data_IF_296616212580
#
_entry.id   IF_296616212580
#
_cell.length_a   1.000
_cell.length_b   1.000
_cell.length_c   1.000
_cell.angle_alpha   90.00
_cell.angle_beta   90.00
_cell.angle_gamma   90.00
#
_symmetry.space_group_name_H-M   'P 1'
#
loop_
_entity.id
_entity.type
_entity.pdbx_description
1 polymer ?
#
# COMPACT_ATOMS: atom_id res chain seq x y z
N UNK A 1 16.99 20.40 10.39
CA UNK A 1 16.01 19.61 9.60
C UNK A 1 16.81 18.53 8.98
N UNK A 2 17.50 17.17 9.25
CA UNK A 2 18.12 16.69 8.33
C UNK A 2 17.21 15.46 7.77
N UNK A 3 17.53 15.54 6.33
CA UNK A 3 16.61 14.97 5.36
C UNK A 3 17.19 13.70 5.37
N UNK A 4 16.17 12.73 6.13
CA UNK A 4 16.62 11.06 5.62
C UNK A 4 16.13 10.65 4.54
N UNK A 5 15.29 10.98 3.52
CA UNK A 5 15.29 11.07 1.89
C UNK A 5 16.52 11.37 1.39
N UNK A 6 16.89 12.05 1.92
CA UNK A 6 18.47 12.05 1.34
C UNK A 6 19.30 10.80 1.43
N UNK A 7 20.00 10.77 2.19
CA UNK A 7 20.52 9.29 2.90
C UNK A 7 20.63 8.30 1.92
N UNK A 8 19.78 7.59 1.58
CA UNK A 8 18.99 6.61 1.01
C UNK A 8 19.34 7.30 -0.57
N UNK A 9 19.46 8.32 -1.06
CA UNK A 9 19.62 8.90 -2.44
C UNK A 9 21.03 8.92 -2.40
N UNK A 10 22.00 9.54 -1.34
CA UNK A 10 23.63 9.50 -1.60
C UNK A 10 23.80 7.82 -1.46
N UNK A 11 23.37 7.32 -1.05
CA UNK A 11 23.86 5.51 -1.29
C UNK A 11 23.53 5.51 -2.90
N UNK A 12 22.18 5.91 -3.61
CA UNK A 12 21.55 5.17 -4.33
C UNK A 12 22.96 6.17 -5.67
N UNK A 13 23.76 7.57 -5.55
CA UNK A 13 24.47 7.94 -6.14
C UNK A 13 25.94 7.58 -6.16
N UNK A 14 26.43 6.92 -5.45
CA UNK A 14 27.77 6.03 -4.61
C UNK A 14 27.91 4.75 -5.43
N UNK A 15 26.66 3.76 -5.23
CA UNK A 15 26.32 2.43 -5.71
C UNK A 15 26.25 2.62 -7.91
N UNK A 16 25.50 3.58 -8.02
CA UNK A 16 25.67 3.82 -9.54
C UNK A 16 27.16 4.54 -10.36
N UNK A 17 27.70 5.13 -9.37
CA UNK A 17 29.18 5.01 -9.75
C UNK A 17 30.13 4.21 -9.78
N UNK A 18 30.05 3.46 -8.87
CA UNK A 18 30.77 2.18 -8.90
C UNK A 18 30.97 1.08 -9.64
N UNK A 19 29.82 1.54 -10.47
CA UNK A 19 29.21 -0.04 -11.83
C UNK A 19 30.35 0.27 -12.62
N UNK A 20 31.09 1.20 -12.82
CA UNK A 20 32.29 1.31 -13.75
C UNK A 20 33.32 1.27 -13.75
N UNK A 21 34.03 0.33 -12.44
CA UNK A 21 35.37 0.56 -11.96
C UNK A 21 35.82 -0.74 -11.03
N UNK A 22 36.44 -1.57 -11.60
CA UNK A 22 37.53 -2.44 -11.19
C UNK A 22 36.74 -3.59 -10.01
N UNK A 23 36.27 -4.94 -10.42
CA UNK A 23 36.00 -5.90 -9.79
C UNK A 23 36.81 -6.40 -8.57
N UNK A 24 37.45 -5.16 -7.88
CA UNK A 24 38.17 -5.87 -6.48
C UNK A 24 37.63 -4.60 -5.46
N UNK A 25 36.60 -5.09 -4.52
CA UNK A 25 36.34 -4.55 -2.78
C UNK A 25 35.86 -5.13 -2.40
N UNK A 26 36.62 -5.91 -0.98
CA UNK A 26 36.41 -5.70 -0.10
C UNK A 26 35.48 -5.51 0.57
N UNK A 27 34.68 -6.64 1.32
CA UNK A 27 33.76 -6.65 2.25
C UNK A 27 33.56 -5.15 3.11
N UNK A 28 33.58 -4.16 2.14
CA UNK A 28 32.20 -3.05 2.76
C UNK A 28 30.83 -3.50 3.29
N UNK A 29 30.43 -4.58 3.85
CA UNK A 29 29.19 -4.58 4.04
C UNK A 29 28.73 -3.50 5.41
N UNK A 30 27.63 -3.03 4.91
CA UNK A 30 26.71 -1.77 5.21
C UNK A 30 26.62 -2.16 6.64
N UNK A 31 27.01 -1.52 7.44
CA UNK A 31 26.91 -1.36 9.07
C UNK A 31 25.67 -0.67 9.56
N UNK A 32 24.89 -1.42 9.54
CA UNK A 32 23.18 -0.90 9.68
C UNK A 32 22.45 -0.20 11.08
N UNK A 33 23.77 -0.12 12.24
CA UNK A 33 23.90 0.41 13.12
C UNK A 33 24.14 2.14 13.37
N UNK A 34 25.22 2.10 12.10
CA UNK A 34 25.66 3.31 11.80
C UNK A 34 24.88 4.39 10.81
N UNK A 35 24.46 3.24 9.35
CA UNK A 35 23.62 3.85 8.18
C UNK A 35 22.55 2.98 8.77
N UNK A 36 21.22 2.88 9.41
CA UNK A 36 20.60 2.10 9.09
C UNK A 36 19.29 2.20 8.16
N UNK A 37 18.77 1.38 7.69
CA UNK A 37 17.72 1.16 6.49
C UNK A 37 16.58 2.34 6.83
N UNK A 38 16.09 2.87 6.41
CA UNK A 38 14.79 3.72 6.47
C UNK A 38 13.96 3.92 5.75
N UNK A 39 12.78 3.37 6.42
CA UNK A 39 11.63 2.86 5.09
C UNK A 39 10.64 4.17 4.99
N UNK A 40 9.96 4.67 4.73
CA UNK A 40 8.43 5.64 5.29
C UNK A 40 7.27 4.58 4.74
N UNK A 41 6.31 4.58 5.81
CA UNK A 41 5.09 3.82 5.52
C UNK A 41 4.10 4.79 5.20
N UNK A 42 3.57 4.68 4.10
CA UNK A 42 2.67 5.81 3.22
C UNK A 42 1.07 4.88 2.92
N UNK A 43 0.72 4.21 3.52
CA UNK A 43 -0.42 3.12 3.57
C UNK A 43 -1.75 4.39 3.65
N UNK A 44 -2.00 5.16 4.01
CA UNK A 44 -2.64 6.42 4.38
C UNK A 44 -2.92 7.33 3.40
N UNK A 45 -1.41 7.44 2.73
CA UNK A 45 -1.59 8.48 1.20
C UNK A 45 -2.24 7.50 0.66
N UNK A 46 -1.54 5.78 -0.03
CA UNK A 46 -2.26 5.22 -0.87
C UNK A 46 -3.87 5.02 -1.06
N UNK A 47 -4.55 4.66 0.59
CA UNK A 47 -5.39 4.70 0.39
C UNK A 47 -6.41 6.05 0.29
N UNK A 48 -5.34 7.26 0.51
CA UNK A 48 -6.41 8.72 0.29
C UNK A 48 -6.31 8.80 -1.25
N UNK A 49 -5.02 8.44 -1.91
CA UNK A 49 -4.80 8.44 -3.42
C UNK A 49 -5.86 7.44 -4.19
N UNK A 50 -6.61 6.24 -3.84
CA UNK A 50 -7.37 5.56 -4.18
C UNK A 50 -8.69 6.02 -4.22
N UNK A 51 -8.75 6.61 -3.01
CA UNK A 51 -9.95 7.51 -2.54
C UNK A 51 -10.50 8.77 -4.18
N UNK A 52 -8.95 9.42 -3.63
CA UNK A 52 -9.35 10.59 -4.68
C UNK A 52 -9.40 10.13 -6.19
N UNK A 53 -9.15 9.22 -7.05
CA UNK A 53 -9.02 8.45 -7.70
C UNK A 53 -10.64 8.32 -8.36
N UNK A 54 -11.56 7.53 -7.38
CA UNK A 54 -12.92 7.14 -7.57
C UNK A 54 -13.60 8.63 -7.69
N UNK A 55 -13.18 9.67 -6.50
CA UNK A 55 -14.05 10.80 -7.22
C UNK A 55 -13.87 11.32 -8.28
N UNK A 56 -12.70 11.51 -8.86
CA UNK A 56 -12.21 12.64 -10.28
C UNK A 56 -13.52 11.48 -11.39
N UNK A 57 -13.20 9.87 -11.00
CA UNK A 57 -13.81 8.92 -11.72
C UNK A 57 -15.55 9.43 -11.82
N UNK A 58 -16.20 9.81 -10.38
CA UNK A 58 -17.29 9.69 -10.71
C UNK A 58 -18.06 11.26 -11.01
N UNK A 59 -16.73 12.54 -11.11
CA UNK A 59 -17.43 13.67 -11.24
C UNK A 59 -17.30 13.47 -12.77
N UNK A 60 -16.44 12.75 -13.22
CA UNK A 60 -16.05 12.31 -15.16
C UNK A 60 -17.48 11.63 -16.08
N UNK A 61 -17.78 10.73 -14.85
CA UNK A 61 -19.28 9.85 -14.70
C UNK A 61 -20.26 10.93 -15.17
N UNK A 62 -20.37 11.79 -14.42
CA UNK A 62 -21.52 13.07 -13.90
C UNK A 62 -21.57 13.81 -14.79
N UNK A 63 -19.98 14.33 -15.63
CA UNK A 63 -20.15 15.55 -16.50
C UNK A 63 -20.35 14.73 -18.02
N UNK A 64 -20.35 13.49 -17.76
CA UNK A 64 -20.56 12.39 -18.82
C UNK A 64 -21.67 12.24 -19.70
N UNK A 65 -22.43 11.87 -18.50
CA UNK A 65 -24.02 12.05 -18.38
C UNK A 65 -24.82 11.88 -17.11
N UNK A 66 -25.19 13.66 -17.34
CA UNK A 66 -25.55 14.24 -16.32
C UNK A 66 -27.43 14.38 -16.08
N UNK A 67 -27.84 13.29 -17.24
CA UNK A 67 -29.29 13.01 -16.81
C UNK A 67 -29.43 11.50 -16.31
N UNK A 68 -28.22 11.33 -16.15
CA UNK A 68 -28.64 9.81 -15.67
C UNK A 68 -28.80 9.57 -13.68
N UNK A 69 -30.05 9.40 -13.32
CA UNK A 69 -30.27 9.68 -12.01
C UNK A 69 -29.62 8.73 -11.40
N UNK A 70 -28.91 7.65 -11.68
CA UNK A 70 -28.11 6.50 -11.18
C UNK A 70 -26.38 7.37 -11.02
N UNK A 71 -26.05 7.94 -11.74
CA UNK A 71 -24.71 8.40 -10.81
C UNK A 71 -24.95 9.71 -10.16
N UNK A 72 -26.40 10.21 -10.34
CA UNK A 72 -25.98 10.99 -8.83
C UNK A 72 -26.32 10.01 -7.70
N UNK A 73 -26.85 9.18 -7.59
CA UNK A 73 -26.58 8.17 -6.48
C UNK A 73 -25.02 7.83 -6.06
N UNK A 74 -24.44 7.59 -6.87
CA UNK A 74 -23.15 7.69 -6.62
C UNK A 74 -22.38 9.00 -5.76
N UNK A 75 -22.92 9.59 -5.58
CA UNK A 75 -22.42 10.97 -5.29
C UNK A 75 -23.20 11.39 -3.44
N UNK A 76 -23.76 10.56 -3.47
CA UNK A 76 -24.55 9.74 -2.39
C UNK A 76 -23.50 9.08 -1.79
N UNK A 77 -23.12 7.73 -1.98
CA UNK A 77 -22.56 6.72 -1.77
C UNK A 77 -21.05 7.42 -1.41
N UNK A 78 -20.51 8.03 -1.37
CA UNK A 78 -18.72 8.87 -2.08
C UNK A 78 -18.75 9.55 -0.61
N UNK A 79 -19.72 10.09 -0.18
CA UNK A 79 -19.48 10.37 1.38
C UNK A 79 -19.14 9.77 2.46
N UNK A 80 -19.85 8.82 2.48
CA UNK A 80 -20.31 7.71 3.19
C UNK A 80 -18.51 6.55 2.99
N UNK A 81 -18.12 6.04 1.43
CA UNK A 81 -16.83 5.39 1.53
C UNK A 81 -15.47 5.92 1.15
N UNK A 82 -15.76 7.30 0.16
CA UNK A 82 -14.78 7.63 -0.05
C UNK A 82 -13.97 9.11 0.92
N UNK A 83 -15.03 9.79 1.83
CA UNK A 83 -14.37 10.75 2.43
C UNK A 83 -13.37 10.56 3.82
N UNK A 84 -14.15 9.10 4.25
CA UNK A 84 -13.35 8.88 5.21
C UNK A 84 -11.60 8.40 5.73
N UNK A 85 -11.69 7.82 4.47
CA UNK A 85 -10.15 8.01 4.11
C UNK A 85 -9.27 9.16 3.81
N UNK A 86 -9.81 9.78 3.02
CA UNK A 86 -9.42 10.97 2.89
C UNK A 86 -8.88 12.19 3.96
N UNK A 87 -10.56 12.42 5.23
CA UNK A 87 -10.21 12.76 6.28
C UNK A 87 -9.41 11.99 6.87
N UNK A 88 -8.74 10.59 7.07
CA UNK A 88 -7.91 10.31 7.92
C UNK A 88 -6.27 10.06 7.53
N UNK A 89 -5.92 10.52 6.11
CA UNK A 89 -5.43 10.78 5.89
C UNK A 89 -5.12 12.63 6.06
N UNK A 90 -5.85 13.41 6.17
CA UNK A 90 -5.35 14.67 6.34
C UNK A 90 -5.59 14.83 7.73
N UNK A 91 -5.74 14.31 8.24
CA UNK A 91 -5.95 14.60 10.04
C UNK A 91 -4.25 13.68 10.13
N UNK A 92 -3.62 12.60 9.44
CA UNK A 92 -2.53 11.80 10.06
C UNK A 92 -1.35 12.52 8.76
N UNK A 93 -1.27 13.68 7.84
CA UNK A 93 -0.96 14.05 7.28
C UNK A 93 0.86 14.52 7.85
N UNK A 94 1.04 15.01 8.95
CA UNK A 94 1.88 15.44 9.47
C UNK A 94 2.80 14.14 10.37
N UNK A 95 2.22 12.91 10.13
CA UNK A 95 2.36 12.05 10.88
C UNK A 95 3.16 11.03 10.18
N UNK A 96 4.52 10.98 10.49
CA UNK A 96 5.48 9.95 9.63
C UNK A 96 5.85 9.21 10.51
N UNK A 97 5.52 7.77 9.49
CA UNK A 97 5.38 6.36 10.09
C UNK A 97 7.07 5.68 9.54
N UNK A 98 8.22 5.51 10.22
CA UNK A 98 9.74 5.46 9.48
C UNK A 98 9.56 4.34 10.11
N UNK A 99 10.28 2.92 9.32
CA UNK A 99 10.18 1.80 9.99
C UNK A 99 11.85 1.74 9.71
N UNK A 100 13.17 1.74 10.81
CA UNK A 100 14.28 1.98 10.99
C UNK A 100 14.71 0.42 11.03
N UNK A 101 15.79 -0.23 9.94
CA UNK A 101 16.04 -1.08 10.23
C UNK A 101 17.84 -1.44 10.39
N UNK A 102 18.26 -2.12 11.70
CA UNK A 102 19.42 -1.99 12.25
C UNK A 102 19.96 -3.53 12.14
N UNK A 103 21.56 -3.46 12.72
CA UNK A 103 21.79 -4.92 12.58
C UNK A 103 21.24 -6.14 13.69
N UNK A 104 20.35 -5.32 14.67
CA UNK A 104 20.14 -6.04 15.88
C UNK A 104 18.39 -5.84 16.31
N UNK A 105 17.86 -4.96 15.27
CA UNK A 105 16.41 -4.50 15.73
C UNK A 105 15.79 -3.89 14.14
N UNK A 106 14.08 -4.32 14.46
CA UNK A 106 13.53 -3.26 13.43
C UNK A 106 12.92 -2.50 14.70
N UNK A 107 12.61 -0.65 14.51
CA UNK A 107 12.40 -0.28 15.05
C UNK A 107 10.87 0.58 14.02
N UNK A 108 9.68 0.64 14.67
CA UNK A 108 8.94 1.62 13.92
C UNK A 108 8.08 3.12 14.91
N UNK A 109 9.09 4.16 13.87
CA UNK A 109 8.72 5.28 14.74
C UNK A 109 7.34 6.39 13.91
N UNK A 110 7.03 6.83 14.75
CA UNK A 110 6.05 8.10 14.71
C UNK A 110 6.87 9.76 15.21
N UNK A 111 7.07 10.17 13.47
CA UNK A 111 7.55 11.58 14.10
C UNK A 111 8.74 11.40 15.11
N UNK A 112 9.53 10.58 14.81
CA UNK A 112 10.77 9.97 15.60
C UNK A 112 11.06 9.52 16.52
N UNK A 113 9.61 9.10 17.07
CA UNK A 113 9.46 8.22 18.56
C UNK A 113 9.46 7.02 18.25
N UNK A 114 9.68 6.01 18.71
CA UNK A 114 9.76 4.54 19.03
C UNK A 114 8.09 4.33 19.35
N UNK A 115 7.34 3.39 18.68
CA UNK A 115 6.52 3.15 19.02
C UNK A 115 6.26 1.38 19.30
N UNK A 116 7.17 0.82 18.20
CA UNK A 116 7.09 -0.68 18.13
C UNK A 116 8.42 -0.54 18.13
N UNK A 117 9.14 -1.50 18.84
CA UNK A 117 10.65 -2.72 18.19
C UNK A 117 10.18 -4.11 18.39
N UNK A 118 11.17 -4.53 17.30
CA UNK A 118 11.19 -5.92 17.43
C UNK A 118 12.85 -6.21 17.26
N UNK A 119 13.49 -7.24 17.90
CA UNK A 119 14.22 -7.30 17.82
C UNK A 119 15.00 -8.73 16.80
N UNK A 120 15.92 -8.39 15.87
CA UNK A 120 16.22 -9.56 15.14
C UNK A 120 15.49 -10.70 14.73
N UNK A 121 16.51 -11.10 16.30
CA UNK A 121 16.70 -12.65 16.67
C UNK A 121 14.87 -13.25 17.12
N UNK A 122 13.87 -12.16 17.95
CA UNK A 122 13.04 -12.47 17.95
C UNK A 122 11.88 -12.80 16.65
N UNK A 123 12.61 -12.50 15.39
CA UNK A 123 11.60 -12.73 13.98
C UNK A 123 10.67 -13.95 13.82
N UNK A 124 10.02 -14.29 13.98
CA UNK A 124 9.71 -15.53 13.27
C UNK A 124 9.59 -16.31 12.04
N UNK A 125 8.80 -15.05 11.25
CA UNK A 125 8.32 -15.35 9.77
C UNK A 125 8.19 -13.79 9.31
N UNK A 126 8.36 -13.46 8.26
CA UNK A 126 8.26 -12.69 7.29
C UNK A 126 7.23 -12.70 6.36
N UNK A 127 5.96 -12.06 6.18
CA UNK A 127 5.04 -12.53 4.73
C UNK A 127 5.23 -10.77 3.65
N UNK A 128 4.27 -11.44 2.63
CA UNK A 128 4.24 -10.70 1.81
C UNK A 128 2.67 -10.22 1.97
N UNK A 129 2.13 -8.98 1.55
CA UNK A 129 0.51 -9.08 1.44
C UNK A 129 0.09 -8.16 0.48
N UNK A 130 -0.77 -8.60 -0.24
CA UNK A 130 -1.63 -7.43 -1.23
C UNK A 130 -2.49 -6.66 -0.41
N UNK A 131 -3.09 -6.69 0.72
CA UNK A 131 -3.72 -5.90 1.36
C UNK A 131 -3.57 -6.22 2.74
N UNK A 132 -3.48 -5.36 3.83
CA UNK A 132 -3.31 -5.35 5.29
C UNK A 132 -4.24 -4.79 5.83
N UNK A 133 -5.16 -5.58 6.47
CA UNK A 133 -5.53 -4.95 7.71
C UNK A 133 -5.58 -4.23 9.08
N UNK A 134 -5.45 -3.38 9.35
CA UNK A 134 -4.83 -2.82 10.86
C UNK A 134 -6.33 -2.47 11.37
N UNK A 135 -6.64 -3.07 12.13
CA UNK A 135 -7.81 -2.85 13.46
C UNK A 135 -7.83 -2.19 13.67
N UNK A 136 -6.56 -1.33 13.90
CA UNK A 136 -6.75 -0.17 15.21
C UNK A 136 -6.99 0.61 14.29
N UNK A 137 -6.57 1.01 13.01
CA UNK A 137 -6.75 1.88 12.19
C UNK A 137 -8.26 2.19 11.76
N UNK A 138 -8.47 1.11 11.74
CA UNK A 138 -10.22 0.30 11.02
C UNK A 138 -10.79 0.93 12.57
N UNK A 139 -10.70 0.66 13.74
CA UNK A 139 -11.72 0.51 14.67
C UNK A 139 -11.80 2.07 15.25
N UNK A 140 -11.16 2.84 14.89
CA UNK A 140 -10.99 4.31 14.85
C UNK A 140 -11.75 4.99 13.80
N UNK A 141 -12.41 4.41 12.62
CA UNK A 141 -13.29 4.68 11.69
C UNK A 141 -14.49 4.50 11.89
N UNK A 142 -15.48 4.80 11.05
CA UNK A 142 -16.85 5.43 11.20
C UNK A 142 -17.96 3.72 11.40
N UNK A 143 -19.03 3.48 11.91
CA UNK A 143 -19.71 2.66 12.40
C UNK A 143 -19.78 1.59 11.17
N UNK A 144 -19.84 2.05 9.72
CA UNK A 144 -19.99 1.60 8.85
C UNK A 144 -18.68 0.71 8.86
N UNK A 145 -17.66 1.36 8.68
CA UNK A 145 -16.38 0.08 8.45
C UNK A 145 -16.27 -0.89 9.53
N UNK A 146 -16.71 -0.59 11.18
CA UNK A 146 -17.10 -1.53 11.92
C UNK A 146 -17.49 -2.73 11.65
N UNK A 147 -18.97 -2.56 11.27
CA UNK A 147 -19.37 -3.25 9.97
C UNK A 147 -18.94 -4.24 9.15
N UNK A 148 -18.52 -3.01 8.02
CA UNK A 148 -18.37 -4.15 7.22
C UNK A 148 -16.84 -4.95 7.26
N UNK A 149 -16.04 -5.16 8.40
CA UNK A 149 -14.96 -5.73 9.60
C UNK A 149 -15.11 -6.98 9.86
N UNK A 150 -16.58 -6.79 10.40
CA UNK A 150 -17.24 -7.71 10.98
C UNK A 150 -17.11 -9.30 10.41
N UNK A 151 -17.02 -9.05 8.94
CA UNK A 151 -17.11 -10.41 8.39
C UNK A 151 -15.74 -10.67 8.08
N UNK A 152 -15.66 -12.13 7.38
CA UNK A 152 -14.05 -12.47 6.83
C UNK A 152 -13.95 -11.73 5.33
N UNK A 153 -12.81 -11.06 5.44
CA UNK A 153 -12.08 -10.86 3.98
C UNK A 153 -12.67 -11.57 3.01
N UNK A 154 -12.31 -12.78 2.44
CA UNK A 154 -13.09 -13.79 1.34
C UNK A 154 -14.57 -13.10 1.49
N UNK A 155 -15.19 -13.21 2.37
CA UNK A 155 -16.67 -13.20 2.29
C UNK A 155 -16.90 -11.86 1.99
N UNK A 156 -16.08 -10.69 2.48
CA UNK A 156 -16.45 -9.21 1.93
C UNK A 156 -16.16 -9.13 0.46
N UNK A 157 -14.71 -9.85 -0.37
CA UNK A 157 -14.82 -9.36 -1.72
C UNK A 157 -15.39 -10.24 -2.40
N UNK A 158 -16.12 -11.17 -2.08
CA UNK A 158 -16.99 -12.34 -2.83
C UNK A 158 -18.23 -11.74 -2.49
N UNK A 159 -18.75 -10.75 -1.77
CA UNK A 159 -19.85 -10.24 -1.39
C UNK A 159 -19.90 -8.70 -2.95
N UNK A 160 -18.66 -8.10 -2.76
CA UNK A 160 -18.58 -7.11 -3.62
C UNK A 160 -18.89 -7.43 -4.84
N UNK A 161 -17.93 -8.59 -5.67
CA UNK A 161 -18.04 -9.30 -6.75
C UNK A 161 -19.34 -9.60 -6.81
N UNK A 162 -20.29 -10.21 -6.04
CA UNK A 162 -21.42 -10.34 -6.59
C UNK A 162 -22.59 -9.45 -6.49
N UNK A 163 -22.11 -7.98 -5.72
CA UNK A 163 -22.79 -6.19 -5.84
C UNK A 163 -22.06 -5.97 -7.17
N UNK A 164 -21.00 -6.11 -7.47
CA UNK A 164 -20.70 -5.42 -9.01
C UNK A 164 -21.01 -6.39 -9.85
N UNK A 165 -21.64 -7.47 -10.04
CA UNK A 165 -21.95 -8.59 -10.96
C UNK A 165 -23.78 -8.26 -10.68
N UNK A 166 -24.31 -8.24 -10.15
CA UNK A 166 -25.32 -7.86 -9.59
C UNK A 166 -25.78 -6.30 -10.91
N UNK A 167 -24.87 -5.04 -9.81
CA UNK A 167 -24.58 -3.89 -10.69
C UNK A 167 -24.89 -4.50 -12.29
N UNK A 168 -23.74 -5.05 -12.61
CA UNK A 168 -23.42 -5.40 -14.32
C UNK A 168 -24.64 -5.66 -15.30
N UNK A 169 -25.63 -7.10 -14.46
CA UNK A 169 -26.45 -7.68 -14.88
C UNK A 169 -27.59 -6.47 -15.49
N UNK A 170 -27.91 -5.28 -14.38
CA UNK A 170 -29.32 -4.24 -14.22
C UNK A 170 -28.49 -3.34 -15.24
N UNK A 171 -26.93 -3.00 -15.37
CA UNK A 171 -26.44 -2.00 -16.39
C UNK A 171 -26.64 -2.50 -17.54
N UNK A 172 -26.52 -3.76 -18.07
CA UNK A 172 -26.25 -4.73 -19.09
C UNK A 172 -27.78 -4.73 -19.83
N UNK A 173 -28.79 -4.72 -18.73
CA UNK A 173 -30.49 -4.72 -19.05
C UNK A 173 -30.91 -3.56 -19.03
N UNK A 174 -30.27 -1.81 -19.07
CA UNK A 174 -31.24 -0.92 -18.41
C UNK A 174 -29.71 0.22 -19.59
N UNK A 175 -28.88 0.31 -20.29
CA UNK A 175 -28.28 0.98 -20.70
C UNK A 175 -29.07 1.16 -22.34
N UNK A 176 -28.86 2.23 -22.76
CA UNK A 176 -29.09 2.68 -24.02
C UNK A 176 -27.59 2.93 -24.92
N UNK A 177 -26.41 2.29 -24.32
CA UNK A 177 -25.17 2.91 -24.59
C UNK A 177 -24.65 1.44 -25.62
N UNK A 178 -23.60 1.78 -26.00
CA UNK A 178 -23.10 0.65 -26.83
C UNK A 178 -22.43 -0.62 -26.16
N UNK A 179 -22.80 -1.68 -26.31
CA UNK A 179 -22.43 -2.68 -25.28
C UNK A 179 -20.80 -2.65 -24.69
N UNK A 180 -19.61 -2.19 -25.84
CA UNK A 180 -18.38 -1.44 -25.55
C UNK A 180 -18.43 -0.75 -24.44
N UNK A 181 -19.14 0.62 -24.56
CA UNK A 181 -19.38 1.61 -23.13
C UNK A 181 -19.20 0.40 -21.86
N UNK A 182 -20.63 -0.11 -21.97
CA UNK A 182 -20.97 -0.62 -20.57
C UNK A 182 -19.42 -1.87 -20.35
N UNK A 183 -18.63 -2.33 -20.67
CA UNK A 183 -17.64 -3.47 -20.92
C UNK A 183 -16.44 -2.11 -20.37
N UNK A 184 -16.56 -1.53 -20.65
CA UNK A 184 -15.27 -0.36 -20.44
C UNK A 184 -15.58 -0.12 -19.48
N UNK A 185 -16.42 0.34 -18.78
CA UNK A 185 -16.72 0.69 -16.96
C UNK A 185 -16.48 -0.30 -16.30
N UNK A 186 -16.99 -1.25 -16.79
CA UNK A 186 -16.75 -2.32 -15.83
C UNK A 186 -15.36 -3.15 -15.22
N UNK A 187 -14.65 -3.15 -16.92
CA UNK A 187 -13.59 -2.94 -16.55
C UNK A 187 -12.71 -1.89 -15.60
N UNK A 188 -13.37 -0.90 -15.89
CA UNK A 188 -12.33 0.08 -14.97
C UNK A 188 -12.71 0.18 -13.74
N UNK A 189 -14.57 -0.24 -13.13
CA UNK A 189 -15.00 -0.59 -12.01
C UNK A 189 -13.95 -1.61 -11.62
N UNK A 190 -13.65 -2.83 -11.17
CA UNK A 190 -13.16 -3.91 -11.67
C UNK A 190 -11.33 -3.96 -11.29
N UNK A 191 -10.89 -3.05 -11.93
CA UNK A 191 -9.57 -3.60 -12.14
C UNK A 191 -8.90 -2.09 -11.55
N UNK A 192 -10.39 -1.23 -11.25
CA UNK A 192 -9.90 -0.05 -10.70
C UNK A 192 -8.70 0.34 -9.22
N UNK A 193 -8.63 -0.29 -8.66
CA UNK A 193 -7.92 -0.88 -7.44
C UNK A 193 -6.67 -0.84 -8.19
N UNK A 194 -6.08 -1.88 -9.00
CA UNK A 194 -4.38 -2.02 -9.72
C UNK A 194 -4.54 -0.99 -10.45
N UNK A 195 -5.23 -0.08 -11.34
CA UNK A 195 -5.33 1.35 -12.26
C UNK A 195 -4.42 1.82 -11.36
N UNK A 196 -5.14 2.23 -9.87
CA UNK A 196 -5.21 3.30 -9.01
C UNK A 196 -3.73 3.19 -8.13
N UNK A 197 -2.97 2.07 -8.24
CA UNK A 197 -1.87 1.36 -7.67
C UNK A 197 -0.78 1.61 -8.71
N UNK A 198 -0.75 1.22 -10.29
CA UNK A 198 -0.02 1.65 -10.97
C UNK A 198 0.34 3.19 -11.07
N UNK A 199 -0.95 4.25 -11.48
CA UNK A 199 -0.87 5.32 -11.60
C UNK A 199 -0.22 5.92 -10.28
N UNK A 200 -0.22 5.26 -9.02
CA UNK A 200 0.24 5.77 -8.12
C UNK A 200 2.02 6.02 -7.92
N UNK A 201 2.59 4.53 -8.24
CA UNK A 201 3.98 4.55 -8.57
C UNK A 201 4.29 5.58 -10.03
N UNK A 202 3.64 5.36 -10.57
CA UNK A 202 3.79 6.33 -12.07
C UNK A 202 4.11 7.74 -11.58
N UNK A 203 3.12 8.22 -10.98
CA UNK A 203 3.21 9.69 -10.75
C UNK A 203 4.02 9.80 -9.82
N UNK A 204 4.06 9.32 -8.44
CA UNK A 204 4.48 9.74 -7.35
C UNK A 204 6.38 9.25 -7.21
N UNK A 205 6.32 8.29 -7.89
CA UNK A 205 7.66 7.44 -7.79
C UNK A 205 8.39 7.27 -9.55
N UNK A 206 7.86 7.46 -9.99
CA UNK A 206 8.10 7.68 -11.80
C UNK A 206 8.54 6.32 -11.96
N UNK A 207 8.33 5.23 -11.47
CA UNK A 207 8.25 3.92 -11.78
C UNK A 207 7.69 2.88 -12.14
N UNK A 208 7.87 2.56 -13.37
CA UNK A 208 7.06 1.23 -13.84
C UNK A 208 7.19 -0.06 -13.07
N UNK A 209 6.18 -0.41 -12.60
CA UNK A 209 5.79 -1.31 -11.38
C UNK A 209 4.69 -1.85 -11.28
N UNK A 210 4.60 -3.03 -11.30
CA UNK A 210 3.59 -4.10 -11.68
C UNK A 210 3.15 -4.89 -10.10
N UNK A 211 4.32 -4.63 -9.09
CA UNK A 211 4.05 -5.54 -8.13
C UNK A 211 2.87 -5.42 -6.97
N UNK A 212 2.00 -6.37 -7.03
CA UNK A 212 0.57 -6.24 -6.13
C UNK A 212 1.16 -6.74 -5.28
N UNK A 213 2.03 -7.40 -4.27
CA UNK A 213 2.29 -7.40 -2.68
C UNK A 213 2.92 -6.77 -2.35
N UNK A 214 2.91 -5.26 -2.05
CA UNK A 214 3.91 -4.43 -1.44
C UNK A 214 4.01 -4.23 0.33
N UNK A 215 2.94 -4.61 0.74
CA UNK A 215 3.00 -5.13 2.14
C UNK A 215 3.84 -6.37 2.44
N UNK A 216 5.19 -5.70 3.35
CA UNK A 216 5.62 -6.86 4.56
C UNK A 216 5.28 -6.58 5.57
N UNK A 217 5.28 -7.80 6.18
CA UNK A 217 4.49 -7.71 7.34
C UNK A 217 5.78 -8.86 8.33
N UNK A 218 6.39 -8.71 9.32
CA UNK A 218 7.41 -9.01 10.09
C UNK A 218 6.66 -8.87 11.61
N UNK A 219 6.68 -10.80 11.63
CA UNK A 219 5.86 -11.18 12.83
C UNK A 219 7.22 -11.57 13.64
N UNK A 220 6.75 -10.86 15.39
CA UNK A 220 7.47 -11.63 16.38
C UNK A 220 6.52 -11.87 17.25
N UNK A 221 6.53 -13.09 17.93
CA UNK A 221 5.86 -13.37 18.92
C UNK A 221 3.92 -12.59 19.04
N UNK A 222 4.35 -11.93 20.10
CA UNK A 222 2.44 -11.03 19.83
C UNK A 222 3.23 -9.04 19.83
N UNK A 223 4.02 -9.33 18.64
CA UNK A 223 4.19 -8.25 18.21
C UNK A 223 4.14 -8.39 16.34
N UNK A 224 3.80 -7.47 15.46
CA UNK A 224 4.40 -6.90 14.16
C UNK A 224 4.73 -5.79 13.80
N UNK A 225 5.25 -5.80 12.91
CA UNK A 225 5.72 -4.31 12.47
C UNK A 225 5.27 -4.91 10.58
N UNK A 226 4.48 -3.46 10.31
CA UNK A 226 4.20 -3.78 8.73
C UNK A 226 3.96 -2.53 8.20
N UNK A 227 4.40 -2.57 7.09
CA UNK A 227 4.61 -1.00 6.16
C UNK A 227 4.78 -1.73 4.41
N UNK A 228 4.13 -0.72 3.84
CA UNK A 228 4.12 -0.80 2.30
C UNK A 228 5.53 -0.23 1.56
N UNK A 229 6.28 -1.02 1.06
CA UNK A 229 7.91 -0.91 0.06
C UNK A 229 7.17 -0.02 -1.24
N UNK A 230 7.65 0.89 -0.65
CA UNK A 230 7.55 2.46 -1.76
C UNK A 230 8.08 2.55 -3.43
N UNK A 231 8.98 1.41 -3.14
CA UNK A 231 9.70 1.83 -4.81
C UNK A 231 10.23 0.39 -4.62
N UNK A 232 10.86 -0.05 -6.10
CA UNK A 232 12.14 -1.01 -6.39
C UNK A 232 13.31 -0.72 -5.66
N UNK A 233 13.62 -0.04 -5.61
CA UNK A 233 14.94 0.61 -5.01
C UNK A 233 14.86 -0.10 -2.96
N UNK A 234 13.64 0.29 -2.44
CA UNK A 234 13.27 -0.24 -1.29
C UNK A 234 12.78 -1.17 -1.06
N UNK A 235 12.27 -1.94 -2.18
CA UNK A 235 12.56 -3.44 -2.11
C UNK A 235 14.10 -4.12 -2.12
N UNK A 236 14.63 -3.41 -3.52
CA UNK A 236 15.77 -4.72 -3.47
C UNK A 236 16.63 -4.38 -2.18
N UNK A 237 16.90 -3.12 -1.04
CA UNK A 237 17.73 -2.96 -0.06
C UNK A 237 17.17 -3.78 1.15
N UNK A 238 15.38 -3.75 0.73
CA UNK A 238 15.06 -4.58 2.06
C UNK A 238 15.50 -6.07 1.67
N UNK A 239 15.34 -6.51 0.81
CA UNK A 239 15.84 -7.60 0.31
C UNK A 239 17.44 -8.02 0.49
N UNK A 240 18.19 -7.47 0.11
CA UNK A 240 19.62 -7.36 0.94
C UNK A 240 19.48 -7.42 1.96
N UNK A 241 18.73 -6.91 3.05
CA UNK A 241 19.02 -6.91 4.50
C UNK A 241 18.48 -7.78 5.37
N UNK A 242 17.36 -8.30 4.61
CA UNK A 242 16.98 -9.56 5.36
C UNK A 242 18.17 -11.14 4.99
N UNK A 243 18.07 -11.22 3.67
CA UNK A 243 18.92 -12.25 3.19
C UNK A 243 20.58 -11.83 4.21
N UNK A 244 21.00 -11.47 4.15
CA UNK A 244 22.18 -10.86 5.12
C UNK A 244 21.92 -10.89 6.43
N UNK A 245 21.18 -10.09 7.02
CA UNK A 245 20.65 -10.44 8.53
C UNK A 245 20.19 -12.00 9.12
N UNK A 246 19.15 -12.38 8.15
CA UNK A 246 18.29 -13.39 8.49
C UNK A 246 18.22 -14.48 7.76
N UNK A 247 18.94 -14.85 6.53
CA UNK A 247 19.17 -15.35 5.65
C UNK A 247 17.44 -15.71 4.99
N UNK A 248 16.88 -14.45 4.63
CA UNK A 248 15.38 -14.62 4.48
C UNK A 248 15.31 -13.74 3.41
N UNK A 249 15.02 -14.90 2.20
CA UNK A 249 14.69 -14.17 1.02
C UNK A 249 13.36 -13.66 0.52
N UNK A 250 13.31 -12.90 0.85
CA UNK A 250 11.71 -11.93 0.47
C UNK A 250 10.99 -12.01 -0.49
N UNK A 251 11.60 -12.38 -2.03
CA UNK A 251 11.18 -13.19 -3.13
C UNK A 251 10.42 -14.44 -2.56
N UNK A 252 10.83 -15.51 -1.74
CA UNK A 252 10.10 -16.41 -1.73
C UNK A 252 9.33 -16.66 -0.65
N UNK A 253 9.27 -16.01 0.44
CA UNK A 253 8.10 -15.75 1.65
C UNK A 253 6.68 -16.31 0.67
N UNK A 254 5.84 -16.15 2.13
CA UNK A 254 4.42 -16.66 1.64
C UNK A 254 4.09 -15.53 0.92
N UNK A 255 3.19 -15.13 0.48
CA UNK A 255 2.50 -14.20 -0.49
C UNK A 255 0.89 -14.50 -0.39
N UNK A 256 0.22 -13.38 0.33
CA UNK A 256 -0.97 -13.46 1.12
C UNK A 256 -1.79 -12.55 0.22
N UNK A 257 -3.08 -12.72 -0.39
CA UNK A 257 -3.94 -11.62 -0.44
C UNK A 257 -4.33 -10.46 0.18
N UNK A 258 -4.48 -11.37 1.51
CA UNK A 258 -4.93 -10.45 2.51
C UNK A 258 -4.03 -10.96 4.07
N UNK A 259 -3.90 -10.75 4.88
CA UNK A 259 -3.44 -10.47 6.13
C UNK A 259 -4.09 -9.68 6.81
N UNK A 260 -4.28 -10.11 8.24
CA UNK A 260 -4.75 -9.42 9.15
C UNK A 260 -3.37 -8.95 10.13
N UNK A 261 -3.30 -7.77 11.07
CA UNK A 261 -2.53 -7.33 12.07
C UNK A 261 -2.44 -8.21 13.26
N UNK A 262 -2.47 -9.20 13.43
CA UNK A 262 -2.12 -9.56 15.02
C UNK A 262 -2.06 -8.51 16.31
#
# INVERSE_FOLDING_TARGET
MENFKNRNKDVRENNLNNSSGNLNSNNNQRDYDKEPLVVENKAEFYMAFFGFCIFVFMIYMYLYEPNETRFRHLFIIFPVFGLPFIFDFIRNRNKKYLIKLTNTKIINNLNKKPIKTIFLDEILYVKRAYFLRDRKQLENQNIFYKFALKYDPYSTIIACLIICFAVFLILVTNFSMSNYQVVFILFVGIFSFWICKFLYFLIFKKEIRFTFYDYLVIYANEKNINFIIQSNNDYKLLREFFIKQKNIDIDKVECHIWLDDK
#
